data_IF_124007247911
#
_entry.id   IF_124007247911
#
_cell.length_a   1.000
_cell.length_b   1.000
_cell.length_c   1.000
_cell.angle_alpha   90.00
_cell.angle_beta   90.00
_cell.angle_gamma   90.00
#
_symmetry.space_group_name_H-M   'P 1'
#
loop_
_entity.id
_entity.type
_entity.pdbx_description
1 polymer ?
#
# COMPACT_ATOMS: atom_id res chain seq x y z
N UNK A 1 -22.83 21.32 -14.38
CA UNK A 1 -21.44 20.79 -13.71
C UNK A 1 -21.52 19.49 -13.28
N UNK A 2 -21.54 18.31 -13.85
CA UNK A 2 -21.72 16.89 -13.46
C UNK A 2 -20.58 16.31 -12.50
N UNK A 3 -22.05 16.06 -11.60
CA UNK A 3 -21.10 14.71 -10.89
C UNK A 3 -20.97 13.55 -10.71
N UNK A 4 -20.95 13.02 -11.76
CA UNK A 4 -20.91 11.56 -12.33
C UNK A 4 -19.62 11.21 -12.28
N UNK A 5 -18.52 11.99 -12.72
CA UNK A 5 -17.48 11.51 -13.05
C UNK A 5 -16.53 9.98 -11.65
N UNK A 6 -16.58 10.46 -10.36
CA UNK A 6 -15.42 10.08 -9.25
C UNK A 6 -16.51 8.91 -8.75
N UNK A 7 -17.62 8.64 -8.45
CA UNK A 7 -17.95 7.30 -7.99
C UNK A 7 -17.64 6.09 -8.65
N UNK A 8 -16.65 5.84 -10.11
CA UNK A 8 -16.43 4.88 -10.53
C UNK A 8 -15.40 4.09 -10.23
N UNK A 9 -14.56 4.35 -9.41
CA UNK A 9 -12.92 3.48 -9.41
C UNK A 9 -13.04 3.03 -7.69
N UNK A 10 -13.75 2.86 -7.37
CA UNK A 10 -13.84 1.75 -5.89
C UNK A 10 -15.29 0.91 -6.21
N UNK A 11 -16.19 1.51 -6.76
CA UNK A 11 -17.57 0.53 -6.82
C UNK A 11 -17.50 -0.68 -8.14
N UNK A 12 -16.02 -0.75 -8.88
CA UNK A 12 -16.15 -2.43 -9.15
C UNK A 12 -15.76 -3.58 -8.68
N UNK A 13 -14.97 -2.60 -7.38
CA UNK A 13 -13.65 -4.11 -6.51
C UNK A 13 -14.44 -4.04 -5.49
N UNK A 14 -15.01 -5.67 -5.46
CA UNK A 14 -15.32 -5.63 -3.57
C UNK A 14 -14.62 -5.69 -2.72
N UNK A 15 -15.07 -4.58 -2.05
CA UNK A 15 -14.42 -3.93 -0.74
C UNK A 15 -14.52 -4.82 0.28
N UNK A 16 -14.52 -6.36 0.28
CA UNK A 16 -14.26 -7.61 1.14
C UNK A 16 -12.53 -7.63 0.69
N UNK A 17 -12.42 -8.09 -0.62
CA UNK A 17 -11.41 -8.78 -1.74
C UNK A 17 -10.27 -7.67 -1.26
N UNK A 18 -10.39 -6.04 -1.48
CA UNK A 18 -9.76 -5.17 -0.91
C UNK A 18 -9.13 -5.23 0.35
N UNK A 19 -10.25 -5.89 1.55
CA UNK A 19 -9.91 -6.01 2.69
C UNK A 19 -9.12 -6.80 3.11
N UNK A 20 -9.20 -8.35 2.86
CA UNK A 20 -8.67 -9.05 2.60
C UNK A 20 -6.94 -9.54 2.26
N UNK A 21 -6.84 -8.83 0.96
CA UNK A 21 -5.57 -8.30 0.25
C UNK A 21 -4.93 -7.46 1.34
N UNK A 22 -5.50 -6.55 1.81
CA UNK A 22 -4.92 -5.25 2.99
C UNK A 22 -4.56 -6.66 4.13
N UNK A 23 -4.98 -6.92 4.38
CA UNK A 23 -4.57 -8.07 5.96
C UNK A 23 -3.93 -9.32 5.31
N UNK A 24 -3.76 -9.64 4.22
CA UNK A 24 -2.59 -10.66 3.95
C UNK A 24 -1.37 -10.36 3.65
N UNK A 25 -1.08 -8.86 2.99
CA UNK A 25 0.19 -8.16 3.06
C UNK A 25 0.67 -7.63 4.69
N UNK A 26 -0.55 -7.28 5.65
CA UNK A 26 -0.18 -6.67 7.08
C UNK A 26 0.16 -8.04 7.32
N UNK A 27 -0.17 -8.97 7.25
CA UNK A 27 0.16 -10.29 7.80
C UNK A 27 1.33 -11.07 8.14
N UNK A 28 1.93 -10.40 6.38
CA UNK A 28 3.34 -11.26 5.53
C UNK A 28 4.33 -10.42 6.26
N UNK A 29 3.76 -8.84 6.80
CA UNK A 29 4.59 -7.84 7.04
C UNK A 29 4.86 -7.86 8.58
N UNK A 30 4.26 -8.66 9.20
CA UNK A 30 4.31 -8.80 10.76
C UNK A 30 4.76 -10.05 11.25
N UNK A 31 5.10 -10.69 10.20
CA UNK A 31 5.45 -12.54 10.18
C UNK A 31 7.16 -12.17 10.73
N UNK A 32 8.05 -10.84 10.32
CA UNK A 32 9.22 -11.07 10.16
C UNK A 32 10.15 -10.06 10.73
N UNK A 33 11.36 -10.07 10.78
CA UNK A 33 12.58 -8.94 11.42
C UNK A 33 13.12 -8.74 10.50
N UNK A 34 13.34 -7.28 10.53
CA UNK A 34 13.47 -6.69 8.84
C UNK A 34 14.81 -5.90 10.01
N UNK A 35 16.09 -5.58 8.54
CA UNK A 35 16.85 -4.64 9.02
C UNK A 35 16.72 -3.01 8.88
N UNK A 36 17.11 -2.20 9.86
CA UNK A 36 16.78 -1.21 9.92
C UNK A 36 17.48 0.06 9.74
N UNK A 37 18.76 -0.31 8.96
CA UNK A 37 19.93 0.47 8.49
C UNK A 37 19.52 1.52 7.39
N UNK A 38 18.82 1.02 6.54
CA UNK A 38 18.63 2.06 5.37
C UNK A 38 16.74 1.74 4.76
N UNK A 39 16.34 2.36 3.78
CA UNK A 39 15.13 2.34 3.47
C UNK A 39 15.21 1.32 2.47
N UNK A 40 16.35 0.93 1.80
CA UNK A 40 16.83 0.33 0.24
C UNK A 40 16.85 -0.75 1.12
N UNK A 41 17.77 -1.39 1.92
CA UNK A 41 17.88 -2.87 2.96
C UNK A 41 16.37 -2.92 3.31
N UNK A 42 16.03 -2.41 3.85
CA UNK A 42 14.48 -2.69 4.39
C UNK A 42 13.58 -3.07 2.96
N UNK A 43 13.72 -2.16 1.82
CA UNK A 43 12.31 -2.72 0.89
C UNK A 43 13.02 -3.85 0.40
N UNK A 44 14.17 -4.24 0.39
CA UNK A 44 15.09 -5.55 -0.63
C UNK A 44 14.67 -6.51 0.34
N UNK A 45 14.30 -6.23 1.46
CA UNK A 45 13.85 -7.61 2.91
C UNK A 45 12.50 -7.44 2.87
N UNK A 46 11.85 -6.66 2.67
CA UNK A 46 10.30 -6.73 2.02
C UNK A 46 10.23 -7.43 1.04
N UNK A 47 10.48 -7.10 -0.06
CA UNK A 47 10.74 -8.01 -1.07
C UNK A 47 10.95 -9.61 -1.11
N UNK A 48 12.28 -10.04 0.02
CA UNK A 48 12.52 -11.54 0.04
C UNK A 48 11.50 -12.16 0.96
N UNK A 49 10.68 -11.56 1.79
CA UNK A 49 9.43 -11.32 2.28
C UNK A 49 8.37 -12.31 1.34
N UNK A 50 7.72 -11.12 0.44
CA UNK A 50 6.84 -11.30 -0.55
C UNK A 50 7.12 -12.37 -1.43
N UNK A 51 8.09 -12.41 -2.33
CA UNK A 51 8.39 -13.67 -2.82
C UNK A 51 8.48 -14.99 -2.32
N UNK A 52 8.88 -14.92 -0.61
CA UNK A 52 8.72 -16.04 -0.24
C UNK A 52 7.30 -16.92 0.04
N UNK A 53 6.28 -15.49 0.21
CA UNK A 53 4.81 -16.15 0.72
C UNK A 53 4.17 -16.22 -1.03
N UNK A 54 4.75 -16.01 -2.32
CA UNK A 54 4.59 -15.93 -3.61
C UNK A 54 3.83 -14.99 -3.83
N UNK A 55 3.82 -14.02 -3.13
CA UNK A 55 3.06 -12.69 -3.64
C UNK A 55 3.26 -12.10 -4.76
N UNK A 56 2.21 -11.93 -5.98
CA UNK A 56 2.81 -11.17 -6.95
C UNK A 56 2.93 -9.68 -6.79
N UNK A 57 3.98 -8.56 -7.23
CA UNK A 57 4.08 -7.46 -7.02
C UNK A 57 4.73 -6.73 -8.17
N UNK A 58 4.39 -5.43 -7.96
CA UNK A 58 5.85 -4.37 -8.77
C UNK A 58 6.14 -3.72 -8.23
N UNK A 59 7.56 -3.42 -8.15
CA UNK A 59 8.62 -2.45 -7.09
C UNK A 59 8.89 -1.03 -8.07
N UNK A 60 8.60 -0.21 -7.07
CA UNK A 60 8.84 0.82 -7.66
C UNK A 60 7.82 1.70 -8.95
N UNK A 61 6.80 1.15 -8.71
CA UNK A 61 5.45 1.61 -9.51
C UNK A 61 5.39 2.74 -9.73
N UNK A 62 5.38 3.15 -10.82
CA UNK A 62 5.28 4.33 -11.24
C UNK A 62 3.59 4.80 -11.41
N UNK A 63 3.10 5.54 -10.14
CA UNK A 63 1.74 6.08 -10.69
C UNK A 63 1.61 7.67 -11.68
N UNK A 64 2.47 8.33 -11.54
CA UNK A 64 2.57 9.08 -12.10
C UNK A 64 3.62 10.15 -12.11
N UNK A 65 3.59 11.30 -12.80
CA UNK A 65 4.90 12.27 -12.64
C UNK A 65 5.41 12.43 -11.32
N UNK A 66 6.69 12.04 -10.78
CA UNK A 66 7.02 12.33 -9.25
C UNK A 66 6.23 11.17 -8.82
N UNK A 67 5.59 10.00 -9.05
CA UNK A 67 4.39 9.38 -7.84
C UNK A 67 4.79 7.74 -8.37
N UNK A 68 6.35 7.30 -7.30
CA UNK A 68 6.77 6.30 -6.95
C UNK A 68 6.50 5.12 -6.48
N UNK A 69 5.37 4.42 -5.92
CA UNK A 69 5.16 4.01 -4.84
C UNK A 69 6.41 2.55 -4.68
N UNK A 70 7.08 2.64 -3.25
CA UNK A 70 7.93 0.61 -3.23
C UNK A 70 7.41 0.14 -3.74
N UNK A 71 6.01 -0.72 -3.78
CA UNK A 71 5.59 -1.70 -3.85
C UNK A 71 4.16 -1.63 -4.55
N UNK A 72 3.95 -2.40 -5.75
CA UNK A 72 2.31 -2.27 -6.29
C UNK A 72 1.93 -3.82 -6.12
N UNK A 73 0.81 -4.14 -5.74
CA UNK A 73 0.19 -5.59 -5.31
C UNK A 73 -0.74 -5.92 -6.04
N UNK A 74 -0.99 -5.82 -7.43
CA UNK A 74 -2.21 -6.05 -8.38
C UNK A 74 -3.18 -6.46 -7.24
N UNK A 75 -4.85 -6.42 -7.43
CA UNK A 75 -5.78 -6.48 -6.86
C UNK A 75 -6.51 -7.81 -8.31
N UNK A 76 -6.98 -8.49 -8.52
CA UNK A 76 -7.68 -9.19 -9.36
C UNK A 76 -9.30 -8.78 -9.63
N UNK A 77 -9.08 -7.38 -10.22
CA UNK A 77 -10.37 -7.19 -11.05
C UNK A 77 -11.26 -8.08 -11.82
N UNK A 78 -12.60 -8.50 -11.47
CA UNK A 78 -13.51 -9.36 -12.74
C UNK A 78 -12.88 -9.20 -13.95
N UNK A 79 -13.29 -10.22 -14.80
CA UNK A 79 -12.90 -10.24 -16.34
C UNK A 79 -14.15 -9.00 -16.67
N UNK A 80 -13.68 -7.92 -17.03
CA UNK A 80 -13.93 -6.56 -18.30
C UNK A 80 -14.19 -5.25 -16.96
N UNK A 81 -13.37 -5.44 -16.24
CA UNK A 81 -13.29 -4.52 -15.03
C UNK A 81 -11.79 -3.84 -15.66
N UNK A 82 -11.87 -2.91 -15.93
CA UNK A 82 -10.47 -1.68 -16.51
C UNK A 82 -9.52 -2.39 -15.23
N UNK A 83 -8.19 -2.66 -16.73
CA UNK A 83 -7.13 -2.75 -15.66
C UNK A 83 -6.41 -1.95 -15.07
N UNK A 84 -4.95 -2.10 -14.28
CA UNK A 84 -5.35 -3.26 -13.10
C UNK A 84 -5.53 -2.17 -11.45
N UNK A 85 -6.12 -2.50 -10.89
CA UNK A 85 -6.33 -2.03 -9.42
C UNK A 85 -5.44 -2.92 -8.55
N UNK A 86 -5.01 -2.35 -7.61
CA UNK A 86 -3.87 -2.83 -6.90
C UNK A 86 -3.85 -2.03 -5.22
N UNK A 87 -3.06 -2.50 -4.16
CA UNK A 87 -2.70 -2.20 -3.07
C UNK A 87 -1.40 -1.27 -3.28
N UNK A 88 -1.24 -0.35 -2.72
CA UNK A 88 -0.04 0.59 -2.99
C UNK A 88 0.62 0.44 -1.60
N UNK A 89 1.70 -0.19 -1.55
CA UNK A 89 2.51 -0.42 -0.06
C UNK A 89 3.98 0.87 -0.28
N UNK A 90 3.98 1.36 1.01
CA UNK A 90 4.76 2.16 1.01
C UNK A 90 5.62 2.29 1.97
N UNK A 91 7.14 2.05 1.69
CA UNK A 91 7.74 1.51 3.02
C UNK A 91 8.96 3.01 3.65
N UNK A 92 8.96 3.26 5.08
CA UNK A 92 9.08 4.37 5.94
C UNK A 92 10.37 3.80 6.66
N UNK A 93 11.46 4.35 6.90
CA UNK A 93 12.27 4.36 8.08
C UNK A 93 11.99 5.39 8.89
N UNK A 94 11.58 6.55 8.26
CA UNK A 94 11.83 8.01 8.79
C UNK A 94 10.86 8.79 7.97
N UNK A 95 10.50 10.33 8.40
CA UNK A 95 10.15 11.14 7.96
C UNK A 95 8.42 11.92 9.11
N UNK A 96 8.38 12.98 8.52
CA UNK A 96 7.55 13.53 9.69
C UNK A 96 6.27 13.01 9.37
N UNK A 97 5.33 12.96 10.19
CA UNK A 97 3.85 12.14 10.11
C UNK A 97 3.09 12.95 9.07
N UNK A 98 3.52 14.44 8.93
CA UNK A 98 2.27 15.21 7.72
C UNK A 98 2.82 14.69 6.51
N UNK A 99 4.20 14.70 6.16
CA UNK A 99 4.62 14.55 4.92
C UNK A 99 4.73 12.98 4.33
N UNK A 100 4.42 12.02 5.15
CA UNK A 100 3.77 10.90 4.96
C UNK A 100 2.52 10.43 4.85
N UNK A 101 1.79 11.08 5.37
CA UNK A 101 0.33 11.38 5.14
C UNK A 101 0.27 12.11 3.90
N UNK A 102 1.12 12.58 3.53
CA UNK A 102 0.88 13.78 2.08
C UNK A 102 0.92 12.67 1.49
N UNK A 103 2.32 12.03 1.29
CA UNK A 103 2.66 11.07 0.44
C UNK A 103 1.62 9.95 -0.05
N UNK A 104 1.42 9.09 1.18
CA UNK A 104 -0.15 8.23 1.23
C UNK A 104 -1.29 8.90 0.53
N UNK A 105 -1.57 9.98 1.09
CA UNK A 105 -2.70 10.58 0.48
C UNK A 105 -2.85 10.52 -1.16
N UNK A 106 -1.69 11.50 -1.75
CA UNK A 106 -1.29 11.62 -3.23
C UNK A 106 -1.26 9.98 -4.06
N UNK A 107 -0.77 8.97 -3.36
CA UNK A 107 -1.08 7.72 -3.94
C UNK A 107 -2.55 6.80 -4.02
N UNK A 108 -3.23 7.44 -2.87
CA UNK A 108 -4.70 6.61 -2.73
C UNK A 108 -5.51 8.01 -3.41
N UNK A 109 -5.63 8.99 -4.17
CA UNK A 109 -5.95 9.83 -5.02
C UNK A 109 -5.75 9.40 -6.50
N UNK A 110 -4.54 7.99 -6.85
CA UNK A 110 -4.47 7.78 -8.05
C UNK A 110 -5.51 6.88 -8.22
N UNK A 111 -6.20 6.29 -9.52
CA UNK A 111 -7.20 5.48 -9.85
C UNK A 111 -6.73 4.06 -9.81
N UNK A 112 -5.63 3.49 -9.91
CA UNK A 112 -5.34 2.42 -10.28
C UNK A 112 -4.83 1.53 -8.18
N UNK A 113 -4.58 2.69 -7.68
CA UNK A 113 -4.73 2.28 -6.35
C UNK A 113 -5.90 2.39 -5.65
N UNK A 114 -6.07 0.52 -4.77
CA UNK A 114 -7.63 0.82 -3.83
C UNK A 114 -7.44 0.20 -2.51
N UNK A 115 -6.42 0.56 -2.34
CA UNK A 115 -6.18 0.84 -1.14
C UNK A 115 -4.49 0.59 -0.77
N UNK A 116 -4.07 1.25 0.54
CA UNK A 116 -3.07 1.12 1.22
C UNK A 116 -1.93 0.67 2.23
N UNK A 117 -0.94 0.67 2.31
CA UNK A 117 -0.29 0.03 3.34
C UNK A 117 0.86 0.83 3.71
N UNK A 118 1.21 1.42 4.92
CA UNK A 118 2.52 2.08 5.19
C UNK A 118 2.90 0.77 6.19
N UNK A 119 4.51 0.67 5.68
CA UNK A 119 5.16 -0.16 6.16
C UNK A 119 6.70 0.52 7.36
N UNK A 120 6.64 0.84 8.54
CA UNK A 120 7.22 1.94 9.24
C UNK A 120 7.62 1.09 10.58
N UNK A 121 8.48 1.76 10.56
CA UNK A 121 9.56 1.82 12.48
C UNK A 121 8.57 2.53 13.26
N UNK A 122 8.09 3.85 12.65
CA UNK A 122 7.97 4.56 13.50
C UNK A 122 5.97 4.77 13.00
N UNK A 123 5.68 3.95 13.67
CA UNK A 123 3.65 3.72 13.54
C UNK A 123 3.44 5.31 14.26
N UNK A 124 3.01 6.28 13.12
CA UNK A 124 1.96 7.34 13.75
C UNK A 124 0.50 6.74 13.83
N UNK A 125 -0.46 8.16 13.99
CA UNK A 125 -1.83 7.77 13.39
C UNK A 125 -1.63 7.84 12.29
N UNK A 126 -2.01 7.09 11.52
CA UNK A 126 -2.63 7.29 9.94
C UNK A 126 -4.05 6.62 9.88
N UNK A 127 -4.82 7.55 9.60
CA UNK A 127 -6.36 7.39 9.39
C UNK A 127 -6.44 6.53 8.87
N UNK A 128 -7.86 5.60 8.97
CA UNK A 128 -8.10 3.77 8.68
C UNK A 128 -8.48 3.95 6.79
N UNK A 129 -9.12 5.34 6.51
CA UNK A 129 -9.44 5.38 5.52
C UNK A 129 -8.94 6.81 4.87
N UNK A 130 -7.89 7.11 3.48
CA UNK A 130 -7.61 8.13 3.32
C UNK A 130 -8.29 8.10 1.45
N UNK A 131 -8.49 9.46 1.19
CA UNK A 131 -8.84 9.61 0.07
C UNK A 131 -10.08 9.08 -0.47
N UNK A 132 -10.93 8.15 0.41
CA UNK A 132 -12.08 7.53 0.36
C UNK A 132 -11.36 6.11 -0.03
N UNK A 133 -10.27 5.78 0.11
CA UNK A 133 -9.71 4.41 -0.13
C UNK A 133 -9.12 3.78 1.23
N UNK A 134 -9.13 2.57 1.55
CA UNK A 134 -9.27 1.56 3.02
C UNK A 134 -7.15 1.64 3.14
N UNK A 135 -7.30 2.08 4.47
CA UNK A 135 -5.16 2.31 4.66
C UNK A 135 -4.82 1.36 6.09
N UNK A 136 -3.97 0.43 6.16
CA UNK A 136 -3.15 -0.16 6.55
C UNK A 136 -2.03 0.74 6.82
N UNK A 137 -1.54 0.52 8.89
CA UNK A 137 -0.07 0.84 9.49
C UNK A 137 0.37 -0.34 9.66
N UNK A 138 1.14 -0.87 9.27
CA UNK A 138 2.40 -2.17 10.07
C UNK A 138 3.46 -1.87 10.44
N UNK A 139 3.19 -2.09 11.47
CA UNK A 139 4.52 -1.60 12.90
C UNK A 139 5.75 -2.94 12.41
N UNK A 140 6.45 -2.38 11.62
CA UNK A 140 7.84 -3.40 11.55
C UNK A 140 8.70 -3.40 12.84
N UNK A 141 8.88 -2.43 13.83
CA UNK A 141 9.45 -2.68 14.81
C UNK A 141 9.04 -3.66 15.43
N UNK A 142 7.61 -3.89 16.06
CA UNK A 142 6.64 -4.52 16.80
C UNK A 142 7.80 -6.10 17.34
N UNK A 143 7.80 -7.01 15.78
CA UNK A 143 8.73 -8.17 16.21
C UNK A 143 10.07 -8.13 16.80
N UNK A 144 10.60 -6.91 17.07
CA UNK A 144 11.71 -6.68 17.72
C UNK A 144 11.42 -6.99 19.51
N UNK A 145 10.25 -6.41 20.25
CA UNK A 145 9.58 -6.10 21.58
C UNK A 145 9.84 -7.67 21.94
#
# INVERSE_FOLDING_TARGET
>A
MSVTAYTVTAAAINPEIVSERLGSIAFMLRGERYPFGSEIGLQNAIEATFRRFGLVFEREKRLGPGDIVDFYVPVLAPPGAAPPHGIAVEVKLHGGRRDVYRQCERYCLHPDVVGLVLATVRPGALPPIIAGKPARVVDLGRAWL
#
